data_IF_386091070027
#
_entry.id   IF_386091070027
#
_cell.length_a   1.000
_cell.length_b   1.000
_cell.length_c   1.000
_cell.angle_alpha   90.00
_cell.angle_beta   90.00
_cell.angle_gamma   90.00
#
_symmetry.space_group_name_H-M   'P 1'
#
loop_
_entity.id
_entity.type
_entity.pdbx_description
1 polymer ?
#
# COMPACT_ATOMS: atom_id res chain seq x y z
N UNK A 1 -5.31 17.57 -0.85
CA UNK A 1 -4.42 17.49 -0.19
C UNK A 1 -4.74 16.25 0.93
N UNK A 2 -4.89 15.07 0.53
CA UNK A 2 -5.26 14.10 1.11
C UNK A 2 -3.98 13.34 1.43
N UNK A 3 -3.85 12.51 2.56
CA UNK A 3 -2.42 12.32 2.79
C UNK A 3 -2.91 10.34 2.53
N UNK A 4 -2.25 9.65 1.42
CA UNK A 4 -2.44 8.23 1.37
C UNK A 4 -1.45 7.23 1.84
N UNK A 5 -2.01 6.68 2.83
CA UNK A 5 -1.75 5.42 3.70
C UNK A 5 -1.83 4.55 3.19
N UNK A 6 -0.57 3.50 3.31
CA UNK A 6 -0.57 1.67 3.26
C UNK A 6 -0.37 1.39 4.19
N UNK A 7 -0.87 0.25 5.07
CA UNK A 7 -0.63 -0.41 5.89
C UNK A 7 -0.56 -1.76 5.44
N UNK A 8 0.60 -2.47 5.53
CA UNK A 8 1.20 -3.84 5.67
C UNK A 8 1.10 -4.71 6.34
N UNK A 9 0.29 -5.89 6.84
CA UNK A 9 -0.01 -6.46 8.02
C UNK A 9 0.70 -8.26 7.86
N UNK A 10 2.40 -7.96 7.94
CA UNK A 10 2.65 -9.57 8.15
C UNK A 10 4.12 -9.79 8.74
N UNK A 11 4.51 -10.93 8.44
CA UNK A 11 5.79 -11.43 8.68
C UNK A 11 7.16 -10.88 8.09
N UNK A 12 6.77 -10.14 6.76
CA UNK A 12 7.49 -9.63 5.79
C UNK A 12 7.03 -8.40 5.40
N UNK A 13 6.24 -7.84 6.16
CA UNK A 13 5.60 -6.59 5.73
C UNK A 13 6.68 -5.47 5.28
N UNK A 14 7.95 -5.09 5.96
CA UNK A 14 8.55 -4.73 5.83
C UNK A 14 9.46 -4.58 4.72
N UNK A 15 10.02 -5.81 4.07
CA UNK A 15 10.56 -5.84 2.73
C UNK A 15 9.63 -5.52 1.71
N UNK A 16 8.33 -5.94 2.23
CA UNK A 16 7.10 -5.91 0.68
C UNK A 16 6.95 -4.25 0.51
N UNK A 17 6.96 -3.66 1.74
CA UNK A 17 7.00 -2.25 1.66
C UNK A 17 7.71 -1.58 1.27
N UNK A 18 9.41 -2.01 0.75
CA UNK A 18 10.63 -1.20 0.37
C UNK A 18 10.39 -1.51 -1.01
N UNK A 19 10.39 -2.57 -1.69
CA UNK A 19 10.30 -3.27 -2.45
C UNK A 19 8.88 -2.71 -3.53
N UNK A 20 7.93 -2.34 -2.71
CA UNK A 20 6.43 -1.53 -3.26
C UNK A 20 6.88 -0.34 -4.06
N UNK A 21 7.52 0.55 -2.86
CA UNK A 21 7.67 1.86 -3.07
C UNK A 21 9.06 2.05 -4.33
N UNK A 22 9.79 0.93 -4.33
CA UNK A 22 10.84 1.10 -4.86
C UNK A 22 10.87 0.53 -6.47
N UNK A 23 9.83 -0.06 -6.58
CA UNK A 23 9.11 -0.96 -7.66
C UNK A 23 7.74 -0.22 -8.95
N UNK A 24 7.40 0.32 -7.88
CA UNK A 24 5.40 0.83 -8.42
C UNK A 24 5.72 2.48 -8.48
N UNK A 25 6.32 2.93 -8.76
CA UNK A 25 6.76 4.56 -8.65
C UNK A 25 5.48 5.44 -7.76
N UNK A 26 5.38 4.92 -6.49
CA UNK A 26 4.82 5.43 -5.43
C UNK A 26 6.00 6.52 -5.05
N UNK A 27 5.76 7.71 -4.56
CA UNK A 27 6.92 8.36 -3.70
C UNK A 27 6.17 8.56 -2.50
N UNK A 28 7.22 8.44 -1.47
CA UNK A 28 6.68 9.10 0.13
C UNK A 28 7.79 8.02 1.02
N UNK A 29 7.44 7.90 2.23
CA UNK A 29 7.96 7.30 2.77
C UNK A 29 7.62 6.04 3.86
N UNK A 30 7.73 5.01 4.52
CA UNK A 30 7.07 3.65 5.48
C UNK A 30 8.39 4.06 6.61
N UNK A 31 7.48 3.18 7.80
CA UNK A 31 7.85 3.44 9.10
C UNK A 31 7.19 1.40 9.57
N UNK A 32 8.08 1.37 10.40
CA UNK A 32 7.28 0.02 11.06
C UNK A 32 6.67 0.68 12.19
N UNK A 33 5.46 0.26 12.04
CA UNK A 33 4.37 0.34 13.19
C UNK A 33 4.60 -0.41 14.45
N UNK A 34 6.13 -0.05 15.00
CA UNK A 34 6.25 -0.85 16.13
C UNK A 34 5.91 -0.57 17.46
N UNK A 35 4.31 -0.02 17.91
CA UNK A 35 3.53 0.58 18.58
C UNK A 35 2.60 1.11 18.73
N UNK A 36 2.23 1.80 17.41
CA UNK A 36 1.30 3.06 17.63
C UNK A 36 0.21 2.71 17.22
N UNK A 37 -0.18 1.62 16.25
CA UNK A 37 -1.91 1.61 15.83
C UNK A 37 -2.65 0.36 15.76
N UNK A 38 -4.02 0.05 16.31
CA UNK A 38 -4.47 -1.33 16.35
C UNK A 38 -4.37 -1.85 15.02
N UNK A 39 -3.43 -2.67 15.00
CA UNK A 39 -3.06 -3.88 14.31
C UNK A 39 -3.76 -4.88 14.64
N UNK A 40 -4.15 -6.00 14.44
CA UNK A 40 -4.48 -7.39 15.07
C UNK A 40 -3.90 -7.62 15.49
N UNK A 41 -4.27 -7.92 16.99
CA UNK A 41 -3.25 -8.27 18.29
C UNK A 41 -1.82 -8.75 17.54
N UNK A 42 -0.60 -7.99 18.03
CA UNK A 42 0.77 -8.76 17.94
C UNK A 42 1.50 -9.20 16.29
N UNK A 43 0.68 -8.42 15.48
CA UNK A 43 0.65 -8.34 14.18
C UNK A 43 2.27 -7.48 13.38
N UNK A 44 3.25 -7.70 13.16
CA UNK A 44 3.98 -6.52 12.66
C UNK A 44 3.39 -5.80 11.66
N UNK A 45 3.47 -4.18 11.51
CA UNK A 45 2.29 -3.54 10.87
C UNK A 45 3.75 -2.69 9.91
N UNK A 46 3.60 -2.14 8.81
CA UNK A 46 3.74 -1.14 8.33
C UNK A 46 3.54 -0.31 7.14
N UNK A 47 3.58 1.39 8.07
CA UNK A 47 2.88 2.25 7.63
C UNK A 47 4.14 2.99 6.06
N UNK A 48 3.45 3.04 5.42
CA UNK A 48 3.75 3.97 3.59
C UNK A 48 2.97 4.62 3.81
N UNK A 49 3.70 6.19 3.73
CA UNK A 49 3.19 7.22 3.82
C UNK A 49 3.61 7.91 2.39
N UNK A 50 2.42 7.66 1.08
CA UNK A 50 2.70 8.34 -0.09
C UNK A 50 2.21 9.49 -0.32
N UNK A 51 2.99 10.59 -0.78
CA UNK A 51 3.30 11.65 -0.92
C UNK A 51 3.31 11.86 -2.77
N UNK A 52 3.23 11.22 -3.11
CA UNK A 52 2.73 11.20 -5.16
C UNK A 52 3.25 9.96 -6.13
N UNK A 53 3.09 10.29 -6.94
CA UNK A 53 3.27 9.45 -8.30
C UNK A 53 3.77 9.47 -9.60
N UNK A 54 4.97 8.55 -9.93
CA UNK A 54 5.48 8.93 -10.68
C UNK A 54 5.04 7.69 -12.21
N UNK A 55 4.31 8.28 -12.97
CA UNK A 55 3.89 7.95 -14.15
C UNK A 55 2.85 7.70 -14.35
N UNK A 56 1.86 8.49 -13.71
CA UNK A 56 0.31 8.35 -13.97
C UNK A 56 -0.29 7.67 -12.88
N UNK A 57 -1.46 7.90 -12.63
CA UNK A 57 -2.38 6.80 -11.45
C UNK A 57 -2.57 6.22 -12.36
N UNK A 58 -3.13 5.41 -12.91
CA UNK A 58 -3.47 4.10 -13.99
C UNK A 58 -2.07 3.07 -14.09
N UNK A 59 -0.73 3.81 -14.40
CA UNK A 59 0.02 2.88 -14.26
C UNK A 59 0.82 2.34 -13.17
N UNK A 60 0.78 3.63 -12.36
CA UNK A 60 1.32 2.82 -10.69
C UNK A 60 0.23 1.81 -10.22
N UNK A 61 -1.86 2.12 -10.51
CA UNK A 61 -2.09 1.33 -9.73
C UNK A 61 -2.31 -0.20 -10.61
N UNK A 62 -1.90 -0.36 -11.46
CA UNK A 62 -1.42 -2.00 -12.16
C UNK A 62 0.07 -2.41 -11.64
N UNK A 63 0.88 -1.45 -11.28
CA UNK A 63 1.88 -1.59 -10.54
C UNK A 63 1.79 -2.15 -9.40
N UNK A 64 1.17 -1.85 -8.48
CA UNK A 64 0.75 -1.77 -7.29
C UNK A 64 0.02 -3.17 -7.21
N UNK A 65 -0.94 -3.61 -8.09
CA UNK A 65 -1.90 -4.65 -7.84
C UNK A 65 -0.92 -5.58 -8.39
N UNK A 66 0.10 -5.31 -9.37
CA UNK A 66 1.18 -6.62 -9.97
C UNK A 66 1.53 -6.87 -8.71
N UNK A 67 2.39 -5.96 -8.39
CA UNK A 67 3.50 -6.43 -7.18
C UNK A 67 2.52 -7.20 -6.22
N UNK A 68 1.06 -7.35 -5.73
CA UNK A 68 0.45 -7.95 -4.69
C UNK A 68 -0.04 -9.09 -5.26
N UNK A 69 -0.02 -9.30 -6.46
CA UNK A 69 -0.60 -10.28 -7.03
C UNK A 69 0.46 -11.51 -7.05
N UNK A 70 1.81 -11.01 -7.35
CA UNK A 70 3.06 -11.73 -7.17
C UNK A 70 3.44 -12.44 -5.67
N UNK A 71 3.23 -11.20 -4.96
CA UNK A 71 3.77 -11.88 -3.53
C UNK A 71 2.90 -12.74 -2.64
N UNK A 72 1.16 -12.35 -3.31
CA UNK A 72 0.64 -13.44 -2.92
C UNK A 72 0.51 -14.99 -3.76
N UNK A 73 0.59 -14.81 -4.58
CA UNK A 73 1.39 -16.28 -5.45
C UNK A 73 2.78 -17.13 -4.55
N UNK A 74 3.70 -16.34 -4.30
CA UNK A 74 4.69 -16.44 -3.23
C UNK A 74 4.51 -16.79 -2.12
N UNK A 75 3.49 -17.28 -1.76
CA UNK A 75 2.18 -17.87 0.44
C UNK A 75 3.05 -16.85 0.74
N UNK A 76 3.31 -15.73 0.51
CA UNK A 76 3.94 -14.68 1.83
C UNK A 76 2.81 -14.18 1.93
N UNK A 77 2.40 -13.89 3.64
CA UNK A 77 1.61 -14.00 4.82
C UNK A 77 1.17 -12.32 5.15
N UNK A 78 0.99 -11.50 3.74
CA UNK A 78 0.66 -10.01 4.68
C UNK A 78 -0.30 -9.57 3.80
N UNK A 79 -1.44 -8.92 4.47
CA UNK A 79 -2.21 -8.15 3.66
C UNK A 79 -1.90 -6.57 4.15
N UNK A 80 -2.37 -6.39 2.46
CA UNK A 80 -1.93 -4.62 1.83
C UNK A 80 -3.51 -3.17 2.08
N UNK A 81 -3.53 -2.81 2.68
CA UNK A 81 -4.55 -2.10 3.00
C UNK A 81 -3.99 -0.27 2.81
N UNK A 82 -5.08 -0.15 1.10
CA UNK A 82 -4.36 1.40 1.38
C UNK A 82 -5.97 2.41 1.76
N UNK A 83 -5.15 3.46 2.17
CA UNK A 83 -6.22 4.13 3.02
C UNK A 83 -5.90 6.08 2.56
N UNK A 84 -7.08 6.33 2.18
CA UNK A 84 -6.99 7.89 1.46
C UNK A 84 -8.13 8.58 2.16
N UNK A 85 -8.06 9.54 2.79
CA UNK A 85 -9.34 10.27 3.75
C UNK A 85 -10.35 8.61 4.52
N UNK A 86 -11.56 9.27 3.80
CA UNK A 86 -12.31 7.72 4.17
C UNK A 86 -12.46 6.60 3.06
N UNK A 87 -11.85 6.76 1.83
CA UNK A 87 -11.86 5.49 1.07
C UNK A 87 -10.86 4.95 1.71
N UNK A 88 -11.38 3.77 1.84
CA UNK A 88 -10.01 2.27 1.98
C UNK A 88 -10.27 1.14 1.38
N UNK A 89 -9.32 1.08 0.58
CA UNK A 89 -9.56 -0.40 -0.16
C UNK A 89 -7.95 -1.27 0.61
N UNK A 90 -8.62 -2.78 0.23
CA UNK A 90 -7.61 -3.54 0.93
C UNK A 90 -7.42 -4.74 -0.79
N UNK A 91 -6.09 -4.68 -0.85
CA UNK A 91 -5.57 -5.35 -1.97
C UNK A 91 -6.25 -6.29 -2.42
N UNK A 92 -6.30 -7.25 -1.24
CA UNK A 92 -6.62 -8.40 -1.91
C UNK A 92 -7.93 -8.85 -2.73
N UNK A 93 -8.82 -8.17 -2.59
CA UNK A 93 -9.89 -7.61 -3.80
C UNK A 93 -10.13 -6.50 -4.65
N UNK A 94 -8.92 -5.73 -4.23
CA UNK A 94 -8.88 -4.56 -5.10
C UNK A 94 -9.21 -4.51 -6.23
N UNK A 95 -9.87 -3.55 -7.56
CA UNK A 95 -9.46 -3.36 -8.64
C UNK A 95 -8.70 -2.41 -9.21
N UNK A 96 -7.89 -2.28 -10.26
CA UNK A 96 -7.54 -1.44 -10.87
C UNK A 96 -7.80 0.07 -10.41
N UNK A 97 -9.43 0.21 -10.75
CA UNK A 97 -10.13 1.58 -10.25
C UNK A 97 -10.12 1.61 -8.85
N UNK A 98 -10.13 0.94 -8.29
CA UNK A 98 -10.54 0.74 -6.62
C UNK A 98 -8.87 1.61 -5.92
N UNK A 99 -7.74 1.01 -6.99
CA UNK A 99 -6.48 1.80 -6.34
C UNK A 99 -6.57 3.30 -6.59
N UNK A 100 -6.48 3.13 -8.52
CA UNK A 100 -6.84 4.54 -9.12
C UNK A 100 -7.52 5.36 -7.81
N UNK A 101 -8.75 5.07 -7.36
CA UNK A 101 -9.70 5.78 -6.70
C UNK A 101 -8.71 6.60 -5.32
N UNK A 102 -8.37 5.62 -4.78
CA UNK A 102 -7.30 6.54 -3.63
C UNK A 102 -6.12 7.11 -3.98
N UNK A 103 -5.55 6.38 -5.39
CA UNK A 103 -4.20 7.42 -5.48
C UNK A 103 -4.37 9.05 -6.24
N UNK A 104 -5.81 8.76 -6.84
CA UNK A 104 -6.21 10.01 -7.51
C UNK A 104 -6.56 11.17 -6.23
N UNK A 105 -6.80 10.92 -4.92
CA UNK A 105 -6.48 11.80 -3.70
C UNK A 105 -5.92 12.67 -3.42
N UNK A 106 -4.22 11.96 -3.99
CA UNK A 106 -3.50 12.74 -3.86
C UNK A 106 -3.08 14.17 -4.84
N UNK A 107 -3.80 13.90 -5.78
CA UNK A 107 -3.96 15.05 -6.86
C UNK A 107 -5.27 16.10 -6.47
N UNK A 108 -5.98 15.69 -5.69
CA UNK A 108 -6.96 16.37 -4.79
C UNK A 108 -6.90 17.11 -4.23
#
# INVERSE_FOLDING_TARGET
MTEVKLSLEGEDASIAAAKLFETTGLQGSWELANNSLPTKEGTLAVIGTVVGIVGGTIAVAEQVRKWYQEHKRAKKKFDVVLVAGDVRVVLENATIEDICAVLEELES
#
